data_IF_144994486980
#
_entry.id   IF_144994486980
#
_cell.length_a   1.000
_cell.length_b   1.000
_cell.length_c   1.000
_cell.angle_alpha   90.00
_cell.angle_beta   90.00
_cell.angle_gamma   90.00
#
_symmetry.space_group_name_H-M   'P 1'
#
loop_
_entity.id
_entity.type
_entity.pdbx_description
1 polymer ?
#
# COMPACT_ATOMS: atom_id res chain seq x y z
N UNK A 1 9.06 14.74 -23.10
CA UNK A 1 8.16 14.04 -22.80
C UNK A 1 7.08 13.18 -22.49
N UNK A 2 8.87 11.87 -22.80
CA UNK A 2 8.38 10.40 -22.59
C UNK A 2 8.55 10.65 -20.30
N UNK A 3 9.27 11.53 -20.27
CA UNK A 3 9.74 11.80 -18.94
C UNK A 3 8.16 11.92 -17.78
N UNK A 4 7.59 13.10 -18.31
CA UNK A 4 6.02 13.13 -17.96
C UNK A 4 4.88 12.52 -17.40
N UNK A 5 5.07 11.01 -19.01
CA UNK A 5 4.02 10.22 -19.12
C UNK A 5 4.40 8.95 -17.86
N UNK A 6 6.17 8.62 -17.92
CA UNK A 6 6.58 7.55 -16.99
C UNK A 6 6.21 7.88 -15.45
N UNK A 7 6.66 9.10 -15.25
CA UNK A 7 6.23 10.00 -13.95
C UNK A 7 4.81 9.83 -13.29
N UNK A 8 3.80 9.47 -14.27
CA UNK A 8 2.70 9.52 -14.37
C UNK A 8 2.27 8.18 -13.97
N UNK A 9 2.04 7.27 -14.79
CA UNK A 9 2.32 5.56 -14.92
C UNK A 9 2.69 5.04 -13.22
N UNK A 10 4.18 5.37 -13.14
CA UNK A 10 4.57 5.29 -11.37
C UNK A 10 3.96 5.67 -10.46
N UNK A 11 3.67 6.94 -10.47
CA UNK A 11 2.78 7.43 -9.65
C UNK A 11 1.18 6.70 -9.53
N UNK A 12 0.68 6.48 -10.18
CA UNK A 12 -0.49 5.18 -10.37
C UNK A 12 -0.20 3.90 -10.07
N UNK A 13 1.29 3.22 -10.76
CA UNK A 13 1.31 1.95 -10.19
C UNK A 13 1.73 1.95 -8.82
N UNK A 14 1.74 3.15 -8.22
CA UNK A 14 2.17 2.78 -6.55
C UNK A 14 1.02 3.49 -5.50
N UNK A 15 0.16 4.23 -6.28
CA UNK A 15 -1.01 4.87 -5.71
C UNK A 15 -2.29 3.88 -6.04
N UNK A 16 -2.10 3.11 -6.83
CA UNK A 16 -3.37 2.03 -6.72
C UNK A 16 -3.80 0.96 -6.35
N UNK A 17 -2.51 0.55 -5.42
CA UNK A 17 -2.30 -0.59 -4.19
C UNK A 17 -2.43 -0.02 -3.39
N UNK A 18 -2.46 1.24 -2.65
CA UNK A 18 -3.03 2.22 -1.56
C UNK A 18 -4.61 2.23 -1.51
N UNK A 19 -5.01 2.35 -3.01
CA UNK A 19 -6.74 2.45 -2.83
C UNK A 19 -7.04 1.24 -2.72
N UNK A 20 -7.04 -0.21 -3.63
CA UNK A 20 -6.88 -1.21 -3.56
C UNK A 20 -7.14 -2.02 -2.11
N UNK A 21 -6.04 -1.71 -1.46
CA UNK A 21 -5.62 -1.42 0.42
C UNK A 21 -6.68 -0.77 1.66
N UNK A 22 -7.46 -0.07 1.23
CA UNK A 22 -8.54 0.80 1.85
C UNK A 22 -9.29 0.70 1.62
N UNK A 23 -9.38 0.37 0.20
CA UNK A 23 -11.09 -0.86 -0.10
C UNK A 23 -11.26 -1.86 0.73
N UNK A 24 -9.97 -2.63 1.04
CA UNK A 24 -9.59 -3.78 1.95
C UNK A 24 -10.39 -3.70 3.58
N UNK A 25 -9.30 -2.57 3.23
CA UNK A 25 -9.82 -1.95 4.81
C UNK A 25 -10.89 -1.59 5.39
N UNK A 26 -11.82 -1.06 4.48
CA UNK A 26 -12.89 -0.40 4.80
C UNK A 26 -13.67 -1.97 4.84
N UNK A 27 -13.81 -2.57 3.96
CA UNK A 27 -14.84 -3.98 3.53
C UNK A 27 -14.48 -4.74 5.09
N UNK A 28 -13.52 -4.88 5.40
CA UNK A 28 -12.89 -6.15 6.83
C UNK A 28 -13.10 -5.43 7.64
N UNK A 29 -12.97 -4.35 8.28
CA UNK A 29 -13.02 -3.54 9.10
C UNK A 29 -14.45 -2.90 9.43
N UNK A 30 -15.13 -2.72 8.62
CA UNK A 30 -16.71 -2.60 8.59
C UNK A 30 -17.18 -1.11 8.45
N UNK A 31 -15.56 -0.57 8.04
CA UNK A 31 -15.88 0.85 9.00
C UNK A 31 -15.78 1.76 7.53
N UNK A 32 -16.43 2.58 7.48
CA UNK A 32 -16.74 3.58 6.31
C UNK A 32 -15.72 4.90 6.72
N UNK A 33 -15.11 5.11 5.87
CA UNK A 33 -14.34 6.59 6.38
C UNK A 33 -15.27 7.78 5.27
N UNK A 34 -15.69 8.16 6.60
CA UNK A 34 -16.10 9.21 6.44
C UNK A 34 -15.78 10.26 5.67
N UNK A 35 -15.73 10.98 4.73
CA UNK A 35 -15.16 11.97 4.27
C UNK A 35 -14.25 11.75 2.90
N UNK A 36 -14.11 12.23 1.72
CA UNK A 36 -13.28 12.00 0.34
C UNK A 36 -11.94 12.11 0.79
N UNK A 37 -11.55 13.58 1.63
CA UNK A 37 -9.79 13.63 1.83
C UNK A 37 -9.59 12.51 2.93
N UNK A 38 -10.56 11.92 3.71
CA UNK A 38 -9.70 11.13 4.86
C UNK A 38 -9.44 9.52 4.01
N UNK A 39 -10.63 9.16 2.89
CA UNK A 39 -10.24 7.96 2.20
C UNK A 39 -9.40 8.37 1.40
N UNK A 40 -9.05 9.46 0.43
CA UNK A 40 -7.78 9.54 0.07
C UNK A 40 -5.98 9.69 1.06
N UNK A 41 -6.64 10.48 2.04
CA UNK A 41 -5.30 10.71 2.89
C UNK A 41 -4.84 9.21 3.42
N UNK A 42 -5.70 8.23 3.82
CA UNK A 42 -5.44 6.79 4.11
C UNK A 42 -4.91 5.94 2.97
N UNK A 43 -5.77 6.16 1.44
CA UNK A 43 -4.94 5.49 0.77
C UNK A 43 -4.05 5.74 0.35
N UNK A 44 -2.93 7.71 0.70
CA UNK A 44 -1.78 7.75 0.68
C UNK A 44 -1.03 7.16 1.80
N UNK A 45 -1.58 6.61 2.78
CA UNK A 45 -0.91 6.33 3.80
C UNK A 45 0.01 4.60 3.53
N UNK A 46 -1.08 4.30 3.29
CA UNK A 46 -1.28 2.85 2.48
C UNK A 46 -0.20 2.52 1.89
N UNK A 47 -0.31 3.51 1.02
CA UNK A 47 0.19 3.27 -0.62
C UNK A 47 1.87 4.07 -0.43
N UNK A 48 2.74 4.55 1.06
CA UNK A 48 3.59 4.58 1.47
C UNK A 48 3.95 3.53 2.13
N UNK A 49 3.51 2.65 3.04
CA UNK A 49 3.42 1.64 3.92
C UNK A 49 4.19 0.52 2.84
N UNK A 50 3.08 0.01 1.61
CA UNK A 50 3.15 -0.40 1.18
C UNK A 50 4.72 -0.31 -0.20
N UNK A 51 4.76 0.97 -0.39
CA UNK A 51 6.09 1.27 -0.77
C UNK A 51 6.98 0.83 -0.05
N UNK A 52 7.14 0.88 1.14
CA UNK A 52 8.74 1.01 2.04
C UNK A 52 8.49 -0.91 2.32
N UNK A 53 7.63 -0.91 2.59
CA UNK A 53 7.67 -2.82 2.80
C UNK A 53 8.46 -3.47 1.21
N UNK A 54 7.81 -3.22 0.18
CA UNK A 54 8.19 -3.61 -0.97
C UNK A 54 9.49 -3.05 -1.53
N UNK A 55 10.17 -1.88 -0.98
CA UNK A 55 11.41 -0.88 -1.12
C UNK A 55 12.42 -2.38 -0.31
N UNK A 56 11.98 -2.87 1.16
CA UNK A 56 12.74 -3.71 1.81
C UNK A 56 12.87 -4.72 1.26
N UNK A 57 11.39 -5.51 0.77
CA UNK A 57 11.75 -7.06 0.45
C UNK A 57 12.54 -6.99 -1.03
N UNK A 58 12.58 -5.97 -1.83
CA UNK A 58 13.49 -5.67 -2.93
C UNK A 58 14.78 -5.48 -2.46
N UNK A 59 15.13 -4.71 -1.61
CA UNK A 59 16.55 -4.26 -1.06
C UNK A 59 16.95 -6.03 -0.68
N UNK A 60 16.39 -6.81 0.12
CA UNK A 60 16.88 -8.08 0.59
C UNK A 60 16.77 -9.08 -0.10
N UNK A 61 15.74 -9.05 -1.59
CA UNK A 61 15.61 -10.22 -2.55
C UNK A 61 16.40 -10.20 -3.06
N UNK A 62 16.56 -8.68 -4.08
CA UNK A 62 17.23 -8.42 -5.39
C UNK A 62 18.63 -7.88 -5.86
N UNK A 63 18.71 -7.33 -3.91
CA UNK A 63 20.21 -6.36 -3.76
C UNK A 63 19.60 -4.99 -4.58
N UNK A 64 18.44 -4.46 -4.91
CA UNK A 64 18.53 -3.32 -5.77
C UNK A 64 18.58 -2.26 -4.34
N UNK A 65 19.99 -1.55 -4.29
CA UNK A 65 19.36 -0.82 -3.50
C UNK A 65 19.13 0.70 -3.45
N UNK A 66 18.83 1.29 -5.03
CA UNK A 66 18.73 2.76 -5.23
C UNK A 66 17.14 2.78 -6.09
N UNK A 67 16.05 3.82 -6.09
CA UNK A 67 15.18 4.20 -6.51
C UNK A 67 15.33 4.35 -8.06
N UNK A 68 16.59 4.75 -8.30
CA UNK A 68 16.94 4.80 -9.76
C UNK A 68 16.91 3.71 -10.15
N UNK A 69 17.84 2.64 -10.29
CA UNK A 69 17.53 1.40 -10.51
C UNK A 69 16.16 0.45 -10.32
N UNK A 70 15.49 0.57 -9.38
CA UNK A 70 14.20 0.37 -9.39
C UNK A 70 13.01 1.20 -10.53
N UNK A 71 13.45 2.12 -10.98
CA UNK A 71 12.81 2.93 -11.75
C UNK A 71 13.26 2.14 -13.52
N UNK A 72 14.53 1.57 -13.44
CA UNK A 72 14.98 0.61 -14.60
C UNK A 72 14.04 -0.34 -15.00
N UNK A 73 14.05 -1.21 -14.10
CA UNK A 73 13.50 -2.10 -14.26
C UNK A 73 11.81 -1.84 -14.19
N UNK A 74 11.62 -0.93 -14.07
CA UNK A 74 9.42 -0.86 -14.28
C UNK A 74 9.14 -0.64 -15.66
N UNK A 75 10.27 -0.04 -16.12
CA UNK A 75 10.51 -0.09 -18.01
C UNK A 75 10.02 -1.33 -18.24
N UNK A 76 10.59 -2.70 -17.54
CA UNK A 76 10.22 -4.01 -18.30
C UNK A 76 8.67 -4.84 -17.84
N UNK A 77 8.00 -4.45 -18.60
CA UNK A 77 6.32 -4.75 -18.58
C UNK A 77 6.33 -6.23 -17.56
N UNK A 78 7.21 -7.10 -17.68
CA UNK A 78 6.85 -8.62 -16.59
C UNK A 78 7.54 -8.09 -15.60
N UNK A 79 8.15 -7.27 -15.35
CA UNK A 79 8.44 -6.83 -13.44
C UNK A 79 7.30 -6.09 -13.29
N UNK A 80 6.78 -4.86 -13.82
CA UNK A 80 5.71 -3.85 -13.31
C UNK A 80 4.88 -4.87 -12.94
N UNK A 81 4.24 -5.74 -14.00
CA UNK A 81 2.99 -6.84 -13.60
C UNK A 81 3.12 -7.66 -12.04
N UNK A 82 4.54 -8.03 -11.73
CA UNK A 82 4.73 -8.94 -11.12
C UNK A 82 4.77 -7.90 -9.68
N UNK A 83 5.32 -6.82 -9.59
CA UNK A 83 5.36 -5.83 -8.63
C UNK A 83 4.47 -5.03 -8.22
N UNK A 84 3.24 -4.92 -9.03
CA UNK A 84 1.83 -4.52 -8.97
C UNK A 84 1.26 -5.40 -8.44
N UNK A 85 1.30 -6.76 -8.87
CA UNK A 85 0.43 -8.11 -7.87
C UNK A 85 1.27 -8.19 -6.23
N UNK A 86 2.49 -8.34 -6.17
CA UNK A 86 3.11 -8.24 -4.85
C UNK A 86 2.63 -6.91 -3.97
N UNK A 87 2.28 -5.76 -4.49
CA UNK A 87 1.75 -4.30 -3.85
C UNK A 87 0.74 -4.84 -3.53
N UNK A 88 -0.30 -5.38 -4.42
CA UNK A 88 -1.67 -5.77 -3.72
C UNK A 88 -1.62 -6.64 -2.64
N UNK A 89 -0.76 -7.88 -2.85
CA UNK A 89 -0.90 -9.10 -1.46
C UNK A 89 -0.11 -8.02 -0.82
N UNK A 90 0.31 -7.00 -0.33
CA UNK A 90 1.08 -6.66 0.85
C UNK A 90 0.17 -5.81 0.87
N UNK A 91 -0.64 -5.07 0.86
CA UNK A 91 -1.32 -4.16 1.20
C UNK A 91 -2.28 -5.00 1.89
N UNK A 92 -3.08 -6.28 1.04
CA UNK A 92 -3.78 -6.67 1.59
C UNK A 92 -3.39 -7.30 3.08
N UNK A 93 -2.40 -7.88 3.09
CA UNK A 93 -2.50 -7.88 4.27
C UNK A 93 -2.17 -7.50 5.54
N UNK A 94 -1.47 -6.25 4.87
CA UNK A 94 -1.18 -5.00 6.20
C UNK A 94 -2.84 -4.53 6.74
N UNK A 95 -3.83 -4.35 5.53
CA UNK A 95 -4.84 -4.20 5.83
C UNK A 95 -5.45 -5.07 6.78
N UNK A 96 -5.26 -6.36 6.56
CA UNK A 96 -5.47 -7.00 7.55
C UNK A 96 -5.15 -7.14 8.91
N UNK A 97 -3.85 -6.92 9.42
CA UNK A 97 -3.25 -6.79 10.38
C UNK A 97 -3.43 -5.14 10.84
N UNK A 98 -3.37 -4.29 10.61
CA UNK A 98 -3.95 -3.14 10.64
C UNK A 98 -5.69 -2.97 10.96
N UNK A 99 -6.15 -3.69 11.04
CA UNK A 99 -7.85 -4.11 10.94
C UNK A 99 -8.09 -4.84 12.28
N UNK A 100 -6.91 -5.97 12.62
CA UNK A 100 -7.09 -6.36 14.00
C UNK A 100 -6.31 -5.51 15.04
N UNK A 101 -5.34 -5.29 14.36
CA UNK A 101 -5.15 -4.22 15.91
C UNK A 101 -5.98 -3.19 16.47
N UNK A 102 -6.63 -2.59 15.60
CA UNK A 102 -7.87 -1.49 15.35
C UNK A 102 -9.04 -2.29 16.21
N UNK A 103 -9.59 -3.53 16.29
CA UNK A 103 -10.54 -4.57 16.82
C UNK A 103 -9.91 -5.21 18.48
N UNK A 104 -8.82 -5.36 18.45
CA UNK A 104 -8.16 -5.75 19.70
C UNK A 104 -7.74 -4.35 21.12
N UNK A 105 -7.01 -3.00 20.29
CA UNK A 105 -7.59 -2.02 21.15
C UNK A 105 -8.92 -1.59 21.46
N UNK A 106 -10.29 -2.05 20.82
CA UNK A 106 -11.67 -1.61 21.01
C UNK A 106 -12.09 -2.48 21.89
N UNK A 107 -11.47 -3.40 21.99
CA UNK A 107 -11.77 -4.75 22.87
C UNK A 107 -11.25 -4.36 24.30
N UNK A 108 -9.98 -3.94 24.32
CA UNK A 108 -9.26 -3.31 25.46
C UNK A 108 -9.36 -2.32 26.05
N UNK A 109 -9.90 -1.50 25.39
CA UNK A 109 -10.61 0.45 25.89
C UNK A 109 -12.41 -0.04 26.62
N UNK A 110 -12.68 -1.24 26.01
CA UNK A 110 -13.75 -1.92 26.86
C UNK A 110 -13.96 -2.19 27.98
N UNK A 111 -12.90 -2.85 28.13
CA UNK A 111 -12.56 -3.72 29.15
C UNK A 111 -11.73 -2.77 30.49
N UNK A 112 -11.45 -1.41 30.28
CA UNK A 112 -10.74 -0.42 31.07
C UNK A 112 -11.53 -0.05 31.87
N UNK A 113 -13.12 -0.05 31.48
CA UNK A 113 -14.39 1.04 31.57
C UNK A 113 -15.68 0.38 32.41
N UNK A 114 -15.16 -0.82 33.24
CA UNK A 114 -16.29 -1.82 33.82
C UNK A 114 -14.90 -2.24 34.93
#
# INVERSE_FOLDING_TARGET
MLDALAFWILLLVLYVPGIISTFIYELVCGRQIRGRFRFAGTALIFALVILAANLAGLYLFKNIPSMEVLATYFNCLSFTTKYILLSIVVGAIIALFVCLITQLFRISTRANTE
#
